data_IF_804663159652
#
_entry.id   IF_804663159652
#
_cell.length_a   1.000
_cell.length_b   1.000
_cell.length_c   1.000
_cell.angle_alpha   90.00
_cell.angle_beta   90.00
_cell.angle_gamma   90.00
#
_symmetry.space_group_name_H-M   'P 1'
#
loop_
_entity.id
_entity.type
_entity.pdbx_description
1 polymer ?
#
# COMPACT_ATOMS: atom_id res chain seq x y z
N UNK A 1 15.01 9.34 -15.58
CA UNK A 1 15.05 8.12 -13.88
C UNK A 1 13.65 7.59 -13.77
N UNK A 2 13.67 6.03 -13.54
CA UNK A 2 12.31 5.34 -13.28
C UNK A 2 11.66 6.22 -12.47
N UNK A 3 10.17 6.10 -12.79
CA UNK A 3 9.39 6.67 -11.91
C UNK A 3 9.48 5.56 -10.44
N UNK A 4 9.88 6.38 -9.03
CA UNK A 4 9.59 5.74 -7.94
C UNK A 4 8.19 5.99 -7.27
N UNK A 5 7.53 5.73 -7.64
CA UNK A 5 6.02 6.07 -7.53
C UNK A 5 5.35 4.80 -6.90
N UNK A 6 4.50 4.38 -6.04
CA UNK A 6 4.04 3.64 -5.28
C UNK A 6 2.64 3.65 -5.05
N UNK A 7 1.78 2.64 -5.48
CA UNK A 7 -0.09 2.91 -5.02
C UNK A 7 0.01 1.44 -4.32
N UNK A 8 -1.06 2.04 -2.94
CA UNK A 8 -1.23 0.95 -2.68
C UNK A 8 -3.05 1.41 -2.43
N UNK A 9 -3.73 -0.48 -3.08
CA UNK A 9 -4.66 -0.09 -3.18
C UNK A 9 -5.26 -1.48 -2.95
N UNK A 10 -6.37 -0.95 -1.67
CA UNK A 10 -7.18 -1.71 -0.87
C UNK A 10 -8.42 -2.67 -1.99
N UNK A 11 -8.07 -4.24 -1.63
CA UNK A 11 -8.11 -4.75 -2.27
C UNK A 11 -10.05 -5.58 -1.73
N UNK A 12 -9.76 -5.87 -0.25
CA UNK A 12 -10.79 -5.86 0.22
C UNK A 12 -11.11 -5.68 2.23
N UNK A 13 -11.95 -5.19 2.62
CA UNK A 13 -12.29 -4.77 3.53
C UNK A 13 -13.00 -4.99 4.13
N UNK A 14 -13.17 -4.60 5.22
CA UNK A 14 -14.44 -4.73 6.54
C UNK A 14 -14.85 -3.62 7.46
N UNK A 15 -13.60 -2.66 7.11
CA UNK A 15 -13.73 -1.10 7.77
C UNK A 15 -14.26 -0.37 7.22
N UNK A 16 -14.94 0.41 8.43
CA UNK A 16 -15.94 1.70 7.46
C UNK A 16 -14.64 2.83 6.67
N UNK A 17 -13.94 2.85 7.26
CA UNK A 17 -12.93 3.90 6.72
C UNK A 17 -12.12 2.89 5.26
N UNK A 18 -12.09 1.70 4.90
CA UNK A 18 -11.72 1.97 3.22
C UNK A 18 -13.12 0.59 2.46
N UNK A 19 -13.05 1.02 1.28
CA UNK A 19 -13.35 0.34 0.49
C UNK A 19 -12.23 -0.23 -0.84
N UNK A 20 -13.38 -1.49 -1.40
CA UNK A 20 -12.29 -2.06 -2.50
C UNK A 20 -12.18 -1.44 -3.55
N UNK A 21 -10.97 -1.15 -4.07
CA UNK A 21 -10.48 0.31 -5.43
C UNK A 21 -10.15 1.66 -4.43
N UNK A 22 -10.12 1.36 -3.34
CA UNK A 22 -9.57 2.83 -2.71
C UNK A 22 -8.17 2.68 -2.89
N UNK A 23 -7.47 4.19 -3.07
CA UNK A 23 -6.18 4.00 -3.24
C UNK A 23 -5.13 5.57 -2.46
N UNK A 24 -4.04 5.11 -2.24
CA UNK A 24 -3.04 5.96 -1.38
C UNK A 24 -1.92 6.01 -2.59
N UNK A 25 -1.86 7.10 -2.89
CA UNK A 25 -0.71 7.61 -3.70
C UNK A 25 0.35 7.60 -2.88
N UNK A 26 1.76 7.55 -3.36
CA UNK A 26 3.32 7.47 -2.78
C UNK A 26 3.65 8.27 -3.81
N UNK A 27 4.27 9.25 -3.97
CA UNK A 27 5.01 10.22 -4.73
C UNK A 27 6.05 10.72 -4.09
N UNK A 28 7.55 9.83 -4.54
CA UNK A 28 8.94 9.96 -4.24
C UNK A 28 8.74 9.95 -2.35
N UNK A 29 8.94 10.31 -1.93
CA UNK A 29 8.79 9.78 -0.30
C UNK A 29 7.80 10.63 0.44
N UNK A 30 6.58 10.92 -0.57
CA UNK A 30 5.36 11.60 0.21
C UNK A 30 4.05 10.82 -0.03
N UNK A 31 2.76 10.88 0.75
CA UNK A 31 1.74 10.56 0.35
C UNK A 31 1.27 11.95 -0.57
N UNK A 32 0.60 11.88 -1.50
CA UNK A 32 0.36 12.67 -2.54
C UNK A 32 -1.05 12.72 -2.53
N UNK A 33 -1.11 13.43 -1.44
CA UNK A 33 -2.75 14.04 -1.05
C UNK A 33 -3.96 15.07 -2.02
N UNK A 34 -3.28 15.10 -2.91
CA UNK A 34 -3.91 15.75 -4.16
C UNK A 34 -4.66 14.65 -4.28
N UNK A 35 -4.03 12.97 -4.60
CA UNK A 35 -4.90 11.67 -5.69
C UNK A 35 -5.42 11.01 -4.36
N UNK A 36 -4.85 11.00 -2.85
CA UNK A 36 -4.79 10.13 -1.54
C UNK A 36 -6.47 10.91 -1.19
N UNK A 37 -7.67 10.28 -1.21
CA UNK A 37 -8.62 10.53 -0.25
C UNK A 37 -8.18 10.55 1.10
N UNK A 38 -7.79 9.39 1.98
CA UNK A 38 -7.71 9.19 3.13
C UNK A 38 -6.30 8.48 3.60
N UNK A 39 -5.95 8.30 4.71
CA UNK A 39 -4.74 7.80 4.86
C UNK A 39 -5.03 7.36 6.57
N UNK A 40 -5.08 6.12 6.62
CA UNK A 40 -5.64 5.77 7.94
C UNK A 40 -4.16 5.26 8.66
N UNK A 41 -3.65 5.65 10.06
CA UNK A 41 -2.39 5.41 10.66
C UNK A 41 -2.50 4.02 11.00
N UNK A 42 -3.42 3.00 11.15
CA UNK A 42 -3.68 2.25 11.58
C UNK A 42 -2.99 1.46 10.78
N UNK A 43 -3.51 1.51 9.43
CA UNK A 43 -3.35 0.77 8.19
C UNK A 43 -1.81 0.94 7.62
N UNK A 44 -1.47 2.52 7.85
CA UNK A 44 0.05 2.41 7.11
C UNK A 44 0.92 1.56 8.04
N UNK A 45 0.89 0.83 9.12
CA UNK A 45 2.01 -0.36 9.76
C UNK A 45 1.92 -1.13 8.63
N UNK A 46 1.01 -1.45 8.10
CA UNK A 46 1.00 -3.21 7.48
C UNK A 46 2.38 -2.76 5.96
N UNK A 47 1.65 -1.65 5.54
CA UNK A 47 2.42 -1.20 4.32
C UNK A 47 3.57 -0.48 4.12
N UNK A 48 3.91 0.31 5.15
CA UNK A 48 4.96 1.11 5.47
C UNK A 48 6.38 0.24 5.23
N UNK A 49 6.63 -0.27 5.85
CA UNK A 49 8.18 -1.35 5.35
C UNK A 49 8.34 -1.93 4.41
N UNK A 50 7.17 -1.76 3.28
CA UNK A 50 7.56 -2.39 1.79
C UNK A 50 7.75 -1.21 1.57
N UNK A 51 7.13 -0.09 1.20
CA UNK A 51 7.09 1.29 0.43
C UNK A 51 8.51 1.26 0.01
N UNK A 52 9.33 1.46 0.86
CA UNK A 52 10.80 1.58 0.18
C UNK A 52 11.37 0.56 -0.59
N UNK A 53 11.39 -0.33 -0.22
CA UNK A 53 11.13 -2.22 -1.33
C UNK A 53 11.10 -1.81 -2.61
N UNK A 54 9.04 -1.49 -2.59
CA UNK A 54 8.44 -1.53 -3.79
C UNK A 54 9.16 -0.31 -4.87
N UNK A 55 9.64 0.93 -3.65
CA UNK A 55 10.08 1.74 -5.03
C UNK A 55 11.29 1.33 -5.37
N UNK A 56 12.03 0.96 -4.57
CA UNK A 56 13.24 0.53 -5.64
C UNK A 56 13.60 -0.17 -6.46
N UNK A 57 12.24 -0.93 -6.78
CA UNK A 57 11.71 -1.88 -7.73
C UNK A 57 12.17 -3.87 -6.97
N UNK A 58 12.23 -3.50 -5.86
CA UNK A 58 12.65 -5.00 -5.07
C UNK A 58 11.05 -5.56 -5.37
N UNK A 59 11.47 -7.10 -5.68
CA UNK A 59 10.15 -7.82 -6.27
C UNK A 59 9.32 -8.45 -4.94
N UNK A 60 8.55 -8.77 -4.97
CA UNK A 60 7.83 -9.45 -3.75
C UNK A 60 9.05 -10.52 -2.81
N UNK A 61 9.03 -11.36 -3.90
CA UNK A 61 9.86 -12.75 -3.92
C UNK A 61 10.60 -12.60 -2.93
N UNK A 62 11.54 -11.26 -3.25
CA UNK A 62 12.85 -10.49 -3.06
C UNK A 62 12.63 -10.33 -1.51
N UNK A 63 11.21 -10.45 -0.57
CA UNK A 63 11.18 -10.16 0.66
C UNK A 63 10.48 -10.32 1.28
N UNK A 64 10.14 -11.93 0.63
CA UNK A 64 9.33 -12.90 1.35
C UNK A 64 7.95 -13.06 1.27
N UNK A 65 7.29 -12.11 0.33
CA UNK A 65 6.17 -12.61 0.00
C UNK A 65 5.82 -13.83 -1.44
N UNK A 66 4.87 -14.12 -1.63
CA UNK A 66 4.43 -14.73 -2.75
C UNK A 66 4.47 -14.14 -4.36
N UNK A 67 3.73 -13.91 -4.75
CA UNK A 67 3.71 -13.16 -6.28
C UNK A 67 3.12 -11.70 -6.25
N UNK A 68 2.80 -10.96 -5.02
CA UNK A 68 2.20 -9.92 -4.48
C UNK A 68 2.79 -9.45 -3.35
N UNK A 69 2.85 -8.05 -3.22
CA UNK A 69 2.77 -7.50 -2.04
C UNK A 69 1.23 -7.06 -1.37
N UNK A 70 1.09 -8.23 -0.76
CA UNK A 70 -0.29 -8.76 -0.23
C UNK A 70 -0.35 -8.44 1.55
N UNK A 71 -0.49 -6.94 1.99
CA UNK A 71 -0.42 -7.10 3.66
C UNK A 71 -1.85 -6.67 3.92
N UNK A 72 -1.99 -7.17 5.18
CA UNK A 72 -3.37 -6.67 6.32
C UNK A 72 -3.23 -5.65 7.20
N UNK A 73 -3.79 -4.46 7.51
CA UNK A 73 -4.32 -4.20 8.45
C UNK A 73 -4.05 -4.81 9.46
N UNK A 74 -2.98 -3.98 10.61
CA UNK A 74 -2.96 -4.82 11.91
C UNK A 74 -4.17 -4.94 12.71
N UNK A 75 -5.41 -4.08 12.55
CA UNK A 75 -6.78 -4.01 12.88
C UNK A 75 -7.43 -5.85 12.63
N UNK A 76 -7.00 -6.25 13.34
CA UNK A 76 -7.78 -7.82 13.15
C UNK A 76 -9.49 -8.23 13.15
N UNK A 77 -10.17 -6.88 13.87
CA UNK A 77 -11.64 -7.06 14.25
C UNK A 77 -12.19 -6.48 13.00
N UNK A 78 -11.75 -5.25 11.97
CA UNK A 78 -12.18 -5.12 10.80
C UNK A 78 -10.84 -5.33 10.10
N UNK A 79 -10.56 -6.50 9.11
CA UNK A 79 -9.34 -6.34 8.27
C UNK A 79 -9.57 -5.44 7.20
N UNK A 80 -8.47 -5.27 6.43
CA UNK A 80 -8.38 -4.64 5.15
C UNK A 80 -7.13 -5.13 5.14
N UNK A 81 -7.64 -5.69 3.22
CA UNK A 81 -6.35 -6.25 2.63
C UNK A 81 -5.73 -4.82 1.64
N UNK A 82 -4.32 -5.10 1.44
CA UNK A 82 -3.66 -3.65 0.98
C UNK A 82 -3.40 -4.73 -0.36
N UNK A 83 -3.04 -4.36 -1.96
CA UNK A 83 -1.96 -4.78 -2.56
C UNK A 83 -1.09 -3.59 -2.96
N UNK A 84 0.63 -3.33 -2.57
CA UNK A 84 1.20 -2.36 -3.08
C UNK A 84 1.81 -3.11 -4.35
N UNK A 85 1.56 -1.97 -5.16
CA UNK A 85 1.71 -1.33 -6.81
C UNK A 85 3.00 -0.45 -6.98
N UNK A 86 4.07 -0.83 -7.98
CA UNK A 86 4.56 0.20 -8.43
C UNK A 86 4.48 0.52 -9.75
N UNK A 87 3.90 1.68 -9.93
CA UNK A 87 3.44 3.02 -10.76
C UNK A 87 4.09 3.08 -11.95
N UNK A 88 4.55 2.77 -13.09
CA UNK A 88 5.51 2.82 -14.05
C UNK A 88 5.80 4.68 -14.44
#
# INVERSE_FOLDING_TARGET
MKSENVVIEVLESKCDHYKPGDKIYIKDALIDMEKTKKVCVMALQSFFPFVFAARKGVTPQQVGFGDKFIVQCPDYCEPVVFEIKKED
#
